data_IF_684206503441
#
_entry.id   IF_684206503441
#
_cell.length_a   1.000
_cell.length_b   1.000
_cell.length_c   1.000
_cell.angle_alpha   90.00
_cell.angle_beta   90.00
_cell.angle_gamma   90.00
#
_symmetry.space_group_name_H-M   'P 1'
#
loop_
_entity.id
_entity.type
_entity.pdbx_description
1 polymer ?
#
# COMPACT_ATOMS: atom_id res chain seq x y z
N UNK A 1 7.88 3.30 3.79
CA UNK A 1 9.32 3.13 4.01
C UNK A 1 8.94 2.70 5.55
N UNK A 2 10.20 1.96 6.29
CA UNK A 2 9.97 1.18 7.12
C UNK A 2 11.17 1.51 7.71
N UNK A 3 11.19 1.88 9.64
CA UNK A 3 12.04 2.10 10.57
C UNK A 3 12.79 1.20 10.59
N UNK A 4 14.17 1.10 10.66
CA UNK A 4 15.27 0.26 10.47
C UNK A 4 15.29 0.18 12.29
N UNK A 5 14.98 0.86 13.32
CA UNK A 5 15.52 0.87 14.53
C UNK A 5 13.83 0.13 15.51
N UNK A 6 12.45 0.61 14.76
CA UNK A 6 11.26 0.46 15.45
C UNK A 6 10.18 0.04 14.85
N UNK A 7 10.50 -0.46 13.57
CA UNK A 7 9.62 -1.21 12.63
C UNK A 7 8.54 -0.06 12.26
N UNK A 8 8.18 0.80 12.28
CA UNK A 8 7.08 1.71 12.28
C UNK A 8 7.37 2.44 10.74
N UNK A 9 6.23 1.92 10.21
CA UNK A 9 5.78 2.49 8.57
C UNK A 9 5.37 3.96 8.37
N UNK A 10 5.63 4.15 7.43
CA UNK A 10 5.38 5.80 7.06
C UNK A 10 5.48 5.84 5.41
N UNK A 11 4.75 6.80 4.95
CA UNK A 11 4.85 7.11 3.21
C UNK A 11 6.03 8.60 3.28
N UNK A 12 7.13 8.99 2.60
CA UNK A 12 7.09 10.21 2.10
C UNK A 12 7.75 11.19 3.12
N UNK A 13 8.95 10.14 3.95
CA UNK A 13 9.39 10.93 4.81
C UNK A 13 11.12 10.70 5.03
N UNK A 14 11.82 11.02 5.45
CA UNK A 14 13.51 11.31 5.76
C UNK A 14 13.96 10.78 6.81
N UNK A 15 12.76 10.72 7.98
CA UNK A 15 13.13 10.28 9.12
C UNK A 15 12.02 9.86 9.95
N UNK A 16 12.00 8.48 10.97
CA UNK A 16 11.08 8.10 11.50
C UNK A 16 10.17 9.11 12.49
N UNK A 17 8.83 9.50 12.34
CA UNK A 17 8.47 9.99 12.84
C UNK A 17 8.16 9.30 14.63
N UNK A 18 8.30 8.32 15.24
CA UNK A 18 8.09 7.80 16.04
C UNK A 18 9.44 7.88 17.12
N UNK A 19 10.69 7.83 16.66
CA UNK A 19 11.50 7.45 17.34
C UNK A 19 12.81 8.12 16.82
N UNK A 20 13.32 9.11 15.43
CA UNK A 20 14.09 9.33 14.66
C UNK A 20 14.64 8.78 13.94
N UNK A 21 14.55 7.52 13.96
CA UNK A 21 15.46 6.38 13.30
C UNK A 21 15.37 6.59 11.87
N UNK A 22 16.61 5.71 11.04
CA UNK A 22 16.11 5.89 10.01
C UNK A 22 15.33 5.09 9.29
N UNK A 23 14.91 5.52 7.69
CA UNK A 23 13.71 4.81 6.92
C UNK A 23 14.12 3.52 5.81
N UNK A 24 14.28 2.58 5.77
CA UNK A 24 14.19 1.74 4.30
C UNK A 24 13.04 1.56 3.43
N UNK A 25 13.47 1.98 2.45
CA UNK A 25 12.40 1.19 1.05
C UNK A 25 12.12 -0.26 1.48
N UNK A 26 10.47 -0.43 1.46
CA UNK A 26 9.84 -1.59 1.55
C UNK A 26 9.63 -1.90 0.19
N UNK A 27 10.30 -3.21 -0.52
CA UNK A 27 9.93 -3.76 -1.98
C UNK A 27 8.75 -4.14 -2.31
N UNK A 28 8.14 -4.76 -0.86
CA UNK A 28 7.04 -5.63 -1.01
C UNK A 28 6.35 -5.47 -0.09
N UNK A 29 5.11 -5.48 0.74
CA UNK A 29 3.95 -4.98 2.20
C UNK A 29 3.13 -6.44 1.91
N UNK A 30 3.12 -7.48 2.46
CA UNK A 30 1.54 -8.25 2.67
C UNK A 30 0.87 -8.28 3.32
N UNK A 31 -0.08 -8.09 2.90
CA UNK A 31 -1.58 -8.12 3.63
C UNK A 31 -2.54 -8.33 3.22
N UNK A 32 -4.10 -7.92 4.45
CA UNK A 32 -5.38 -8.96 3.55
C UNK A 32 -6.43 -7.30 3.32
N UNK A 33 -7.04 -7.40 2.07
CA UNK A 33 -7.97 -6.43 1.76
C UNK A 33 -9.36 -6.30 2.59
N UNK A 34 -9.54 -5.75 3.03
CA UNK A 34 -10.34 -4.74 4.26
C UNK A 34 -11.54 -4.41 3.31
N UNK A 35 -11.29 -3.65 2.26
CA UNK A 35 -12.15 -2.77 1.18
C UNK A 35 -11.80 -2.41 0.36
N UNK A 36 -12.62 -2.72 -1.08
CA UNK A 36 -12.17 -2.39 -2.18
C UNK A 36 -13.03 -1.25 -2.82
N UNK A 37 -12.99 -0.30 -3.71
CA UNK A 37 -13.69 0.81 -4.11
C UNK A 37 -13.41 0.42 -5.71
N UNK A 38 -14.72 0.92 -6.81
CA UNK A 38 -13.99 0.99 -8.18
C UNK A 38 -14.12 2.55 -8.29
N UNK A 39 -13.45 2.80 -9.07
CA UNK A 39 -13.05 4.06 -9.18
C UNK A 39 -13.19 4.47 -10.94
N UNK A 40 -14.23 4.67 -11.70
CA UNK A 40 -14.71 4.38 -12.61
C UNK A 40 -14.63 6.06 -13.47
N UNK A 41 -14.04 7.02 -12.92
CA UNK A 41 -13.89 8.51 -13.45
C UNK A 41 -12.44 8.62 -13.17
N UNK A 42 -11.48 8.79 -13.34
CA UNK A 42 -10.54 9.06 -13.31
C UNK A 42 -9.40 10.49 -13.67
N UNK A 43 -8.41 11.11 -13.48
CA UNK A 43 -7.77 12.00 -13.68
C UNK A 43 -7.22 12.13 -15.38
N UNK A 44 -7.42 12.86 -15.69
CA UNK A 44 -6.80 12.85 -17.36
C UNK A 44 -4.89 12.08 -17.32
N UNK A 45 -4.74 11.21 -18.17
CA UNK A 45 -3.83 10.78 -18.71
C UNK A 45 -3.47 9.31 -17.32
N UNK A 46 -4.70 8.90 -16.81
CA UNK A 46 -4.87 7.75 -15.93
C UNK A 46 -5.49 6.62 -16.48
N UNK A 47 -5.68 5.25 -16.06
CA UNK A 47 -6.41 4.18 -16.56
C UNK A 47 -7.76 5.09 -16.15
N UNK A 48 -8.65 4.59 -16.91
CA UNK A 48 -10.23 5.27 -17.48
C UNK A 48 -11.23 4.41 -16.07
N UNK A 49 -10.57 3.25 -15.65
CA UNK A 49 -11.05 3.20 -14.77
C UNK A 49 -9.59 2.01 -13.92
N UNK A 50 -10.03 1.82 -12.59
CA UNK A 50 -9.38 1.40 -11.22
C UNK A 50 -9.82 1.00 -10.31
N UNK A 51 -9.25 -0.32 -9.08
CA UNK A 51 -10.21 -0.41 -8.08
C UNK A 51 -8.94 0.30 -6.90
N UNK A 52 -9.28 0.92 -6.26
CA UNK A 52 -8.83 1.80 -4.58
C UNK A 52 -8.60 0.45 -3.62
N UNK A 53 -7.95 -0.23 -3.19
CA UNK A 53 -7.94 -1.09 -1.64
C UNK A 53 -7.58 -1.13 -0.37
N UNK A 54 -7.90 -0.85 0.45
CA UNK A 54 -7.54 -0.71 1.86
C UNK A 54 -7.00 -1.96 2.10
N UNK A 55 -5.66 -2.04 2.86
CA UNK A 55 -5.22 -3.10 2.76
C UNK A 55 -4.93 -2.95 4.48
N UNK A 56 -5.21 -4.09 5.08
CA UNK A 56 -4.35 -4.52 6.62
C UNK A 56 -3.20 -5.37 6.22
N UNK A 57 -1.83 -4.54 6.84
CA UNK A 57 -0.83 -5.24 6.90
C UNK A 57 -0.65 -5.25 8.45
N UNK A 58 0.24 -6.15 8.57
CA UNK A 58 1.21 -6.14 10.16
C UNK A 58 1.46 -5.07 11.05
N UNK A 59 2.19 -4.06 10.19
CA UNK A 59 2.17 -2.62 10.94
C UNK A 59 1.17 -1.76 10.77
N UNK A 60 0.08 -2.04 9.79
CA UNK A 60 -0.84 -1.07 10.02
C UNK A 60 -1.75 -1.21 8.63
N UNK A 61 -2.61 -0.14 8.01
CA UNK A 61 -3.16 0.29 6.82
C UNK A 61 -2.59 1.52 5.90
N UNK A 62 -2.62 0.02 4.83
CA UNK A 62 -1.98 1.09 3.63
C UNK A 62 -3.19 1.06 2.34
N UNK A 63 -3.55 2.35 1.25
CA UNK A 63 -3.61 1.90 -0.07
C UNK A 63 -3.11 1.45 -0.88
N UNK A 64 -3.66 0.90 -1.74
CA UNK A 64 -3.29 0.32 -3.27
C UNK A 64 -4.14 0.50 -4.46
N UNK A 65 -3.50 0.61 -5.56
CA UNK A 65 -4.38 0.71 -6.65
C UNK A 65 -4.59 -0.43 -7.48
N UNK A 66 -5.27 -1.57 -8.47
CA UNK A 66 -4.95 -2.17 -9.11
C UNK A 66 -6.39 -1.94 -9.98
N UNK A 67 -5.86 -3.20 -11.59
CA UNK A 67 -6.74 -3.44 -12.42
C UNK A 67 -8.01 -3.75 -12.25
N UNK A 68 -7.92 -5.00 -11.47
CA UNK A 68 -9.05 -5.97 -11.45
C UNK A 68 -9.07 -5.92 -9.86
N UNK A 69 -10.18 -6.52 -9.40
CA UNK A 69 -11.00 -6.14 -8.06
C UNK A 69 -10.19 -7.97 -6.98
N UNK A 70 -9.32 -7.62 -5.95
CA UNK A 70 -8.83 -8.39 -5.34
C UNK A 70 -9.49 -8.62 -4.06
N UNK A 71 -9.80 -9.75 -3.56
CA UNK A 71 -10.25 -10.05 -2.03
C UNK A 71 -9.35 -11.15 -1.73
N UNK A 72 -9.26 -10.81 0.21
CA UNK A 72 -8.32 -12.05 0.43
C UNK A 72 -7.02 -11.63 0.52
N UNK A 73 -5.86 -11.88 0.59
CA UNK A 73 -4.67 -11.71 0.71
C UNK A 73 -4.06 -11.20 -0.52
N UNK A 74 -3.22 -10.16 -0.41
CA UNK A 74 -2.51 -8.86 -1.60
C UNK A 74 -1.50 -9.18 -1.03
N UNK A 75 -0.10 -8.71 -2.18
CA UNK A 75 1.34 -7.71 -1.77
C UNK A 75 1.19 -6.31 -2.52
N UNK A 76 1.41 -5.64 -1.50
CA UNK A 76 1.35 -4.52 -1.72
C UNK A 76 3.02 -4.25 -2.19
N UNK A 77 3.09 -3.43 -3.52
CA UNK A 77 4.53 -3.12 -3.67
C UNK A 77 4.57 -1.84 -5.39
N UNK A 78 4.61 -0.43 -4.56
CA UNK A 78 4.60 0.86 -4.96
C UNK A 78 3.64 1.52 -4.90
N UNK A 79 2.73 1.13 -4.45
CA UNK A 79 0.69 1.75 -4.36
C UNK A 79 0.16 0.78 -5.55
N UNK A 80 0.86 -0.31 -5.97
CA UNK A 80 -0.03 -1.45 -6.13
C UNK A 80 -0.16 -2.20 -5.55
N UNK A 81 -1.64 -2.78 -6.05
CA UNK A 81 -2.29 -4.25 -5.15
C UNK A 81 -1.88 -5.46 -6.25
N UNK A 82 -1.10 -6.33 -5.96
CA UNK A 82 -0.52 -7.47 -6.77
C UNK A 82 -1.29 -9.12 -5.75
N UNK A 83 -1.69 -9.86 -6.97
CA UNK A 83 -2.53 -11.02 -6.54
C UNK A 83 -1.63 -11.91 -5.91
N UNK A 84 -1.88 -12.44 -4.91
CA UNK A 84 -0.98 -13.37 -3.77
C UNK A 84 -1.33 -14.64 -4.15
N UNK A 85 0.07 -15.00 -5.45
CA UNK A 85 0.10 -16.69 -6.00
C UNK A 85 0.25 -17.68 -4.65
#
# INVERSE_FOLDING_TARGET
MKCTKCGYMTLGRIKCPKCGGELTNVEEIEGKVLFSWILNVTPENLEEKYYLSLVETHNGKVLCKSLERYEGRVKVKNGECIKYV
#
